data_IF_088226834022
#
_entry.id   IF_088226834022
#
_cell.length_a   1.000
_cell.length_b   1.000
_cell.length_c   1.000
_cell.angle_alpha   90.00
_cell.angle_beta   90.00
_cell.angle_gamma   90.00
#
_symmetry.space_group_name_H-M   'P 1'
#
loop_
_entity.id
_entity.type
_entity.pdbx_description
1 polymer ?
#
# COMPACT_ATOMS: atom_id res chain seq x y z
N UNK A 1 -4.55 -4.98 4.08
CA UNK A 1 -5.01 -3.62 4.33
C UNK A 1 -6.01 -3.48 4.00
N UNK A 2 -6.97 -3.01 3.34
CA UNK A 2 -8.53 -2.43 3.77
C UNK A 2 -9.72 -3.96 4.42
N UNK A 3 -9.09 -4.89 3.67
CA UNK A 3 -9.63 -5.88 4.28
C UNK A 3 -9.95 -6.57 5.59
N UNK A 4 -8.25 -5.95 5.96
CA UNK A 4 -7.98 -6.66 8.07
C UNK A 4 -8.75 -5.21 8.51
N UNK A 5 -8.97 -4.70 8.03
CA UNK A 5 -9.38 -3.31 9.18
C UNK A 5 -10.98 -3.08 8.96
N UNK A 6 -11.62 -4.07 7.97
CA UNK A 6 -12.97 -3.71 7.70
C UNK A 6 -13.30 -3.08 7.32
N UNK A 7 -12.43 -1.97 6.38
CA UNK A 7 -12.82 -0.45 5.81
C UNK A 7 -13.85 -1.03 4.83
N UNK A 8 -15.25 -0.27 5.38
CA UNK A 8 -16.03 0.08 4.62
C UNK A 8 -16.07 0.57 2.80
N UNK A 9 -15.18 1.43 2.43
CA UNK A 9 -14.81 1.54 1.41
C UNK A 9 -13.14 2.30 0.73
N UNK A 10 -13.10 2.07 -0.15
CA UNK A 10 -11.10 2.74 -0.77
C UNK A 10 -11.32 4.39 -0.64
N UNK A 11 -10.83 4.41 0.37
CA UNK A 11 -10.78 6.27 0.26
C UNK A 11 -9.09 6.32 -0.77
N UNK A 12 -9.67 7.91 -0.78
CA UNK A 12 -8.03 8.30 -1.08
C UNK A 12 -6.91 8.27 -1.08
N UNK A 13 -7.19 8.66 0.31
CA UNK A 13 -5.54 8.47 1.51
C UNK A 13 -5.29 6.64 1.41
N UNK A 14 -6.14 6.05 1.20
CA UNK A 14 -5.72 4.53 1.15
C UNK A 14 -4.75 4.14 0.00
N UNK A 15 -5.44 4.99 -0.77
CA UNK A 15 -4.97 4.91 -2.59
C UNK A 15 -3.63 5.26 -2.38
N UNK A 16 -3.37 6.64 -2.03
CA UNK A 16 -2.10 7.68 -2.09
C UNK A 16 -1.15 7.05 -1.32
N UNK A 17 -1.95 6.26 -0.10
CA UNK A 17 -0.85 5.57 0.79
C UNK A 17 0.35 3.92 0.12
N UNK A 18 -0.60 3.72 -0.49
CA UNK A 18 -0.06 2.64 -1.39
C UNK A 18 0.82 2.31 -2.53
N UNK A 19 -0.13 4.11 -3.54
CA UNK A 19 0.68 4.51 -3.93
C UNK A 19 2.47 4.91 -3.79
N UNK A 20 2.49 6.07 -2.42
CA UNK A 20 2.99 6.26 -2.47
C UNK A 20 4.66 5.24 -1.64
N UNK A 21 4.18 3.86 -1.07
CA UNK A 21 4.51 3.05 -0.57
C UNK A 21 5.47 2.19 -1.85
N UNK A 22 4.38 1.72 -2.84
CA UNK A 22 4.91 1.11 -3.88
C UNK A 22 6.52 2.19 -4.55
N UNK A 23 6.17 3.66 -4.74
CA UNK A 23 7.25 4.69 -4.90
C UNK A 23 8.43 4.37 -3.95
N UNK A 24 8.46 4.28 -2.82
CA UNK A 24 9.33 4.46 -1.38
C UNK A 24 10.20 2.88 -1.72
N UNK A 25 9.78 1.98 -2.75
CA UNK A 25 10.79 0.56 -2.48
C UNK A 25 10.88 -0.20 -3.61
N UNK A 26 10.41 1.38 -4.95
CA UNK A 26 11.01 0.71 -6.09
C UNK A 26 12.96 0.76 -5.62
N UNK A 27 13.18 0.15 -6.59
CA UNK A 27 15.15 0.09 -6.87
C UNK A 27 15.34 1.32 -7.53
N UNK A 28 16.68 2.16 -7.24
CA UNK A 28 17.10 2.83 -7.82
C UNK A 28 17.73 2.65 -9.40
N UNK A 29 16.71 3.66 -10.60
CA UNK A 29 17.07 3.39 -11.78
C UNK A 29 16.11 2.76 -12.41
N UNK A 30 14.49 2.28 -11.92
CA UNK A 30 13.38 1.47 -12.19
C UNK A 30 12.29 2.17 -11.68
N UNK A 31 10.91 1.93 -12.34
CA UNK A 31 10.03 2.84 -12.21
C UNK A 31 8.67 1.76 -11.11
N UNK A 32 8.81 0.23 -11.45
CA UNK A 32 8.18 -0.60 -10.30
C UNK A 32 8.73 -1.28 -9.19
N UNK A 33 8.57 -1.67 -8.72
CA UNK A 33 9.63 -2.71 -7.66
C UNK A 33 8.76 -3.92 -8.44
N UNK A 34 10.04 -5.05 -7.66
CA UNK A 34 9.36 -6.84 -7.85
C UNK A 34 7.78 -7.15 -7.43
N UNK A 35 6.95 -7.18 -8.50
CA UNK A 35 5.51 -7.12 -8.39
C UNK A 35 5.14 -8.65 -8.05
N UNK A 36 5.91 -9.50 -8.73
CA UNK A 36 6.04 -11.14 -8.03
C UNK A 36 6.42 -11.06 -6.47
N UNK A 37 7.52 -10.35 -5.75
CA UNK A 37 7.61 -10.63 -4.23
C UNK A 37 6.65 -10.13 -3.62
N UNK A 38 6.07 -11.15 -2.50
CA UNK A 38 5.12 -10.93 -1.60
C UNK A 38 5.57 -9.90 -0.22
N UNK A 39 6.95 -9.90 -0.27
CA UNK A 39 7.51 -8.28 0.36
C UNK A 39 6.76 -7.17 -0.30
N UNK A 40 6.74 -7.18 -1.33
CA UNK A 40 5.84 -5.89 -2.25
C UNK A 40 4.63 -5.54 -2.11
N UNK A 41 3.54 -6.87 -1.34
CA UNK A 41 2.26 -6.72 -1.28
C UNK A 41 2.25 -6.53 0.26
N UNK A 42 3.01 -7.29 1.32
CA UNK A 42 2.88 -6.89 2.49
C UNK A 42 3.30 -5.93 3.06
N UNK A 43 3.99 -4.93 2.47
CA UNK A 43 4.76 -3.29 2.59
C UNK A 43 3.69 -2.72 2.06
N UNK A 44 2.48 -2.35 1.15
CA UNK A 44 1.83 -1.83 1.05
C UNK A 44 0.75 -2.23 1.50
N UNK A 45 0.20 -3.63 2.30
CA UNK A 45 -0.78 -4.24 3.09
C UNK A 45 -0.79 -2.78 4.09
N UNK A 46 0.55 -2.94 5.26
CA UNK A 46 0.70 -2.32 6.01
C UNK A 46 0.10 -0.35 5.57
N UNK A 47 0.88 -0.02 4.95
CA UNK A 47 0.41 1.51 4.33
C UNK A 47 -0.59 1.70 4.22
N UNK A 48 -1.55 0.97 3.47
CA UNK A 48 -2.95 0.92 3.55
C UNK A 48 -3.92 0.68 4.55
N UNK A 49 -3.38 0.09 5.38
CA UNK A 49 -4.19 -0.20 6.91
C UNK A 49 -3.74 1.18 7.89
N UNK A 50 -2.70 1.33 7.75
CA UNK A 50 -2.17 2.60 8.44
C UNK A 50 -3.61 3.89 8.30
N UNK A 51 -3.64 4.27 6.72
CA UNK A 51 -4.17 5.29 6.42
C UNK A 51 -5.86 4.72 5.57
N UNK A 52 -6.69 3.75 6.57
CA UNK A 52 -7.19 3.54 6.77
C UNK A 52 -7.85 4.59 8.12
N UNK A 53 -9.37 5.07 7.56
CA UNK A 53 -10.07 6.12 8.56
C UNK A 53 -10.32 4.49 9.91
N UNK A 54 -9.81 5.75 10.84
CA UNK A 54 -10.19 5.29 11.86
C UNK A 54 -11.52 5.54 12.33
N UNK A 55 -12.19 4.20 13.12
CA UNK A 55 -13.47 4.38 13.54
C UNK A 55 -13.88 5.52 14.60
#
# INVERSE_FOLDING_TARGET
GALDVRARDITLEMMMAAARKLADIVPAGELMPEMMDPATHRAVVEAVRQAAPKK
#
